data_IF_116403816520
#
_entry.id   IF_116403816520
#
_cell.length_a   1.000
_cell.length_b   1.000
_cell.length_c   1.000
_cell.angle_alpha   90.00
_cell.angle_beta   90.00
_cell.angle_gamma   90.00
#
_symmetry.space_group_name_H-M   'P 1'
#
loop_
_entity.id
_entity.type
_entity.pdbx_description
1 polymer ?
#
# COMPACT_ATOMS: atom_id res chain seq x y z
N UNK A 1 -50.12 36.07 -1.12
CA UNK A 1 -48.33 36.57 -0.48
C UNK A 1 -48.64 36.90 1.15
N UNK A 2 -48.78 35.75 1.97
CA UNK A 2 -48.16 35.35 2.95
C UNK A 2 -47.09 35.16 3.58
N UNK A 3 -46.84 36.29 4.23
CA UNK A 3 -45.53 36.14 5.03
C UNK A 3 -45.81 35.57 6.45
N UNK A 4 -45.39 34.45 6.27
CA UNK A 4 -45.02 33.62 7.68
C UNK A 4 -44.05 34.17 8.29
N UNK A 5 -44.42 34.82 9.35
CA UNK A 5 -43.69 35.80 10.78
C UNK A 5 -43.15 34.29 11.35
N UNK A 6 -41.89 34.24 11.59
CA UNK A 6 -40.96 32.85 12.00
C UNK A 6 -40.06 33.76 13.68
N UNK A 7 -41.11 33.79 14.40
CA UNK A 7 -40.89 33.96 15.97
C UNK A 7 -39.35 33.63 16.25
N UNK A 8 -38.63 34.38 16.75
CA UNK A 8 -37.48 34.45 17.09
C UNK A 8 -36.84 32.73 18.40
N UNK A 9 -36.20 32.75 18.09
CA UNK A 9 -35.26 31.25 19.29
C UNK A 9 -35.32 31.29 20.86
N UNK A 10 -35.94 31.19 21.14
CA UNK A 10 -35.91 30.90 22.71
C UNK A 10 -35.00 30.56 23.32
N UNK A 11 -34.02 31.48 23.79
CA UNK A 11 -32.68 31.58 24.30
C UNK A 11 -32.80 30.94 25.47
N UNK A 12 -33.97 30.34 26.50
CA UNK A 12 -33.58 29.14 27.08
C UNK A 12 -33.62 27.79 27.33
N UNK A 13 -33.43 27.35 26.12
CA UNK A 13 -32.95 26.05 25.98
C UNK A 13 -31.63 25.85 26.36
N UNK A 14 -31.47 24.93 26.97
CA UNK A 14 -29.92 24.23 27.57
C UNK A 14 -29.29 23.49 26.18
N UNK A 15 -28.52 24.23 25.36
CA UNK A 15 -28.08 23.42 24.08
C UNK A 15 -27.99 21.71 24.77
N UNK A 16 -28.93 20.99 24.12
CA UNK A 16 -28.60 19.44 24.16
C UNK A 16 -27.62 18.93 23.46
N UNK A 17 -26.49 19.11 23.82
CA UNK A 17 -25.53 18.82 23.83
C UNK A 17 -25.48 18.04 22.87
N UNK A 18 -24.80 17.71 21.99
CA UNK A 18 -25.05 16.85 21.13
C UNK A 18 -24.19 15.66 21.25
N UNK A 19 -25.08 14.50 22.00
CA UNK A 19 -23.90 13.37 22.91
C UNK A 19 -23.41 12.87 21.67
N UNK A 20 -21.57 13.07 21.35
CA UNK A 20 -21.26 12.29 20.71
C UNK A 20 -21.54 10.68 20.60
N UNK A 21 -22.44 10.39 19.55
CA UNK A 21 -22.84 9.09 18.78
C UNK A 21 -21.68 8.51 19.39
N UNK A 22 -21.68 7.48 20.47
CA UNK A 22 -20.91 6.24 20.82
C UNK A 22 -20.18 6.04 19.94
N UNK A 23 -18.84 5.98 19.58
CA UNK A 23 -18.17 5.42 18.49
C UNK A 23 -18.87 4.24 18.50
N UNK A 24 -19.17 3.75 17.26
CA UNK A 24 -19.69 2.37 17.01
C UNK A 24 -18.34 1.78 16.63
N UNK A 25 -18.43 0.73 18.10
CA UNK A 25 -16.98 -0.20 17.41
C UNK A 25 -17.46 -0.91 16.61
N UNK A 26 -16.76 -1.51 15.98
CA UNK A 26 -17.11 -2.20 14.70
C UNK A 26 -17.67 -3.64 15.36
N UNK A 27 -18.23 -3.95 15.22
CA UNK A 27 -19.11 -5.31 15.58
C UNK A 27 -17.78 -6.28 15.70
N UNK A 28 -17.46 -7.05 16.18
CA UNK A 28 -16.70 -7.79 16.69
C UNK A 28 -16.73 -9.11 15.39
N UNK A 29 -15.23 -8.98 14.34
CA UNK A 29 -16.07 -10.16 13.34
C UNK A 29 -16.17 -11.48 13.88
N UNK A 30 -17.35 -12.20 13.66
CA UNK A 30 -18.04 -13.48 13.89
C UNK A 30 -17.06 -14.45 13.85
N UNK A 31 -17.00 -14.82 14.94
CA UNK A 31 -15.41 -16.13 15.17
C UNK A 31 -15.11 -17.45 13.83
N UNK A 32 -16.64 -17.79 13.20
CA UNK A 32 -16.28 -18.10 12.53
C UNK A 32 -15.27 -17.45 10.89
N UNK A 33 -13.92 -17.40 11.35
CA UNK A 33 -13.32 -16.69 10.39
C UNK A 33 -13.29 -17.89 9.47
N UNK A 34 -13.30 -17.66 8.14
CA UNK A 34 -13.39 -18.29 6.91
C UNK A 34 -11.82 -18.98 6.30
N UNK A 35 -10.89 -19.29 7.64
CA UNK A 35 -9.24 -19.64 7.54
C UNK A 35 -8.08 -19.22 6.52
N UNK A 36 -8.99 -18.09 6.34
CA UNK A 36 -7.96 -17.02 6.17
C UNK A 36 -7.24 -16.16 6.95
N UNK A 37 -7.98 -15.97 7.84
CA UNK A 37 -7.58 -15.28 9.25
C UNK A 37 -6.40 -15.23 10.30
N UNK A 38 -5.86 -16.67 9.86
CA UNK A 38 -4.50 -16.78 10.68
C UNK A 38 -3.46 -15.61 10.68
N UNK A 39 -3.04 -15.04 11.52
CA UNK A 39 -2.26 -13.87 11.23
C UNK A 39 -1.15 -14.34 11.38
N UNK A 40 -0.67 -15.72 11.36
CA UNK A 40 1.02 -16.67 11.15
C UNK A 40 0.92 -16.55 9.62
N UNK A 41 -0.12 -16.49 8.70
CA UNK A 41 -0.23 -16.67 7.38
C UNK A 41 0.02 -14.83 6.54
N UNK A 42 -0.02 -13.93 7.86
CA UNK A 42 0.35 -12.51 7.40
C UNK A 42 1.75 -12.27 7.47
N UNK A 43 2.56 -12.95 8.17
CA UNK A 43 4.00 -12.86 8.62
C UNK A 43 4.81 -13.14 7.48
N UNK A 44 4.99 -12.67 6.56
CA UNK A 44 5.92 -12.68 5.51
C UNK A 44 6.17 -13.61 4.96
N UNK A 45 6.91 -13.70 3.59
CA UNK A 45 7.42 -14.87 2.54
C UNK A 45 8.07 -16.08 3.26
N UNK A 46 7.34 -16.77 3.38
CA UNK A 46 7.54 -18.33 4.35
C UNK A 46 9.02 -18.98 3.16
N UNK A 47 10.12 -19.43 4.18
CA UNK A 47 11.20 -19.80 3.16
C UNK A 47 10.58 -21.26 2.45
N UNK A 48 9.52 -21.60 2.97
CA UNK A 48 8.62 -22.82 2.64
C UNK A 48 8.05 -22.54 0.50
N UNK A 49 7.71 -21.25 0.58
CA UNK A 49 7.64 -20.49 -0.70
C UNK A 49 9.08 -20.68 -2.19
N UNK A 50 9.90 -20.34 -1.25
CA UNK A 50 11.39 -20.27 -2.01
C UNK A 50 11.06 -21.74 -2.44
N UNK A 51 11.50 -22.68 -1.32
CA UNK A 51 11.64 -24.20 -1.10
C UNK A 51 10.43 -24.87 -2.37
N UNK A 52 9.53 -24.97 -2.05
CA UNK A 52 8.72 -25.46 -3.38
C UNK A 52 8.50 -24.59 -4.75
N UNK A 53 9.41 -23.11 -5.25
CA UNK A 53 9.71 -22.72 -6.77
C UNK A 53 10.74 -23.47 -6.84
N UNK A 54 11.81 -23.72 -6.30
CA UNK A 54 13.12 -24.54 -5.89
C UNK A 54 12.60 -25.90 -6.58
N UNK A 55 11.47 -26.77 -6.05
CA UNK A 55 11.19 -28.29 -6.40
C UNK A 55 10.29 -28.06 -7.66
N UNK A 56 9.45 -27.01 -7.95
CA UNK A 56 8.96 -26.74 -9.23
C UNK A 56 9.96 -26.37 -10.57
N UNK A 57 10.71 -26.16 -10.03
CA UNK A 57 11.67 -25.66 -11.02
C UNK A 57 12.79 -27.07 -11.71
N UNK A 58 13.58 -27.70 -10.26
CA UNK A 58 13.48 -29.01 -10.21
C UNK A 58 12.93 -30.12 -11.02
N UNK A 59 11.00 -30.20 -10.90
CA UNK A 59 10.66 -31.05 -11.73
C UNK A 59 10.45 -30.49 -13.00
N UNK A 60 10.56 -29.18 -13.50
CA UNK A 60 10.28 -28.61 -14.84
C UNK A 60 11.61 -29.36 -15.57
N UNK A 61 13.21 -28.95 -14.96
CA UNK A 61 13.77 -29.49 -15.37
C UNK A 61 13.87 -31.02 -16.11
N UNK A 62 13.45 -31.77 -14.85
CA UNK A 62 12.86 -33.07 -15.27
C UNK A 62 12.17 -33.72 -16.55
N UNK A 63 11.14 -32.25 -16.46
CA UNK A 63 9.94 -32.83 -17.64
C UNK A 63 10.73 -32.43 -18.90
N UNK A 64 11.04 -31.26 -18.75
CA UNK A 64 12.19 -30.87 -20.38
C UNK A 64 13.24 -31.97 -20.45
N UNK A 65 14.00 -32.98 -19.94
CA UNK A 65 15.30 -33.74 -20.10
C UNK A 65 14.09 -35.05 -20.62
N UNK A 66 13.16 -35.25 -20.53
CA UNK A 66 11.90 -36.30 -21.24
C UNK A 66 11.25 -35.81 -22.16
N UNK A 67 10.96 -35.10 -22.25
CA UNK A 67 10.02 -34.55 -23.14
C UNK A 67 10.95 -34.04 -24.63
N UNK A 68 12.08 -33.90 -24.32
CA UNK A 68 13.31 -33.37 -25.80
C UNK A 68 13.34 -34.40 -26.21
N UNK A 69 13.79 -35.38 -26.22
CA UNK A 69 13.96 -36.98 -26.76
C UNK A 69 12.36 -37.59 -28.06
N UNK A 70 11.25 -37.24 -26.87
CA UNK A 70 10.07 -37.50 -27.86
C UNK A 70 9.68 -36.53 -29.04
N UNK A 71 10.08 -35.17 -28.43
CA UNK A 71 9.96 -34.14 -29.77
C UNK A 71 10.38 -34.88 -31.07
N UNK A 72 11.90 -34.34 -30.59
CA UNK A 72 13.02 -34.78 -31.27
C UNK A 72 12.37 -35.92 -32.54
N UNK A 73 11.75 -37.09 -32.23
CA UNK A 73 11.51 -38.15 -32.91
C UNK A 73 10.54 -38.15 -33.39
N UNK A 74 9.19 -37.34 -33.09
CA UNK A 74 8.10 -37.16 -33.21
C UNK A 74 8.53 -36.15 -34.24
N UNK A 75 9.21 -35.03 -34.81
CA UNK A 75 9.41 -34.56 -35.84
C UNK A 75 10.75 -33.94 -36.05
N UNK A 76 10.91 -35.38 -36.72
CA UNK A 76 12.90 -35.26 -37.33
C UNK A 76 13.05 -34.04 -38.10
N UNK A 77 12.35 -33.13 -38.50
CA UNK A 77 12.75 -32.30 -39.59
C UNK A 77 12.92 -30.85 -38.59
N UNK A 78 12.29 -31.21 -37.35
CA UNK A 78 12.94 -29.77 -36.95
C UNK A 78 14.26 -29.90 -36.42
N UNK A 79 14.84 -28.28 -36.38
CA UNK A 79 15.87 -28.05 -36.03
C UNK A 79 16.12 -28.70 -33.77
N UNK A 80 17.10 -28.76 -33.54
CA UNK A 80 17.31 -29.36 -32.29
C UNK A 80 16.66 -27.57 -31.06
N UNK A 81 16.94 -26.07 -31.73
CA UNK A 81 16.80 -25.33 -30.92
C UNK A 81 14.95 -25.04 -31.13
N UNK A 82 14.62 -25.69 -32.38
CA UNK A 82 13.04 -25.24 -32.71
C UNK A 82 12.14 -26.62 -31.51
N UNK A 83 12.97 -27.75 -31.49
CA UNK A 83 12.23 -28.68 -30.37
C UNK A 83 12.76 -28.18 -28.87
N UNK A 84 13.60 -27.86 -28.74
CA UNK A 84 13.75 -26.93 -27.00
C UNK A 84 12.64 -26.14 -27.02
N UNK A 85 12.54 -24.86 -27.74
CA UNK A 85 11.52 -23.84 -27.66
C UNK A 85 10.09 -24.60 -27.79
N UNK A 86 9.86 -25.60 -28.87
CA UNK A 86 8.60 -26.31 -28.61
C UNK A 86 8.37 -27.12 -26.94
N UNK A 87 8.77 -27.85 -26.72
CA UNK A 87 9.01 -28.82 -25.29
C UNK A 87 9.03 -27.61 -24.27
N UNK A 88 9.78 -26.49 -24.12
CA UNK A 88 9.64 -25.65 -23.06
C UNK A 88 8.58 -24.41 -23.32
N UNK A 89 7.38 -24.01 -24.38
CA UNK A 89 6.64 -23.60 -24.38
C UNK A 89 5.68 -24.65 -23.86
N UNK A 90 5.77 -25.87 -23.99
CA UNK A 90 4.65 -26.86 -23.39
C UNK A 90 4.84 -26.61 -22.13
N UNK A 91 6.01 -26.67 -21.51
CA UNK A 91 5.95 -27.35 -19.76
C UNK A 91 5.76 -25.87 -19.76
N UNK A 92 5.82 -24.58 -20.11
CA UNK A 92 5.75 -23.77 -19.39
C UNK A 92 4.12 -23.53 -19.34
N UNK A 93 3.23 -24.13 -20.81
CA UNK A 93 2.04 -23.77 -20.47
C UNK A 93 0.74 -24.78 -19.32
N UNK A 94 1.59 -26.03 -19.58
CA UNK A 94 1.07 -26.94 -18.94
C UNK A 94 1.39 -26.82 -17.22
N UNK A 95 2.59 -25.72 -16.78
CA UNK A 95 2.61 -25.47 -15.28
C UNK A 95 1.60 -24.38 -14.94
N UNK A 96 1.31 -23.01 -16.09
CA UNK A 96 0.53 -22.21 -15.93
C UNK A 96 -0.46 -22.66 -15.54
N UNK A 97 -1.00 -23.50 -16.29
CA UNK A 97 -2.68 -23.87 -16.45
C UNK A 97 -2.69 -24.86 -14.89
N UNK A 98 -1.91 -25.79 -14.83
CA UNK A 98 -1.88 -26.18 -13.09
C UNK A 98 -1.89 -25.22 -12.03
N UNK A 99 -1.07 -24.22 -12.20
CA UNK A 99 -1.32 -23.14 -11.35
C UNK A 99 -2.39 -22.29 -11.20
N UNK A 100 -2.85 -21.96 -12.24
CA UNK A 100 -3.73 -21.75 -12.29
C UNK A 100 -5.69 -21.94 -11.74
N UNK A 101 -4.88 -23.62 -12.07
CA UNK A 101 -6.00 -24.19 -11.06
C UNK A 101 -6.44 -24.54 -10.10
N UNK A 102 -4.89 -24.21 -9.22
CA UNK A 102 -4.96 -24.69 -8.22
C UNK A 102 -5.26 -23.24 -7.64
N UNK A 103 -4.84 -21.63 -7.80
CA UNK A 103 -5.43 -20.90 -7.46
C UNK A 103 -6.66 -20.74 -8.05
N UNK A 104 -7.40 -21.13 -8.45
CA UNK A 104 -8.93 -21.34 -9.18
C UNK A 104 -9.94 -21.90 -8.19
N UNK A 105 -8.99 -22.84 -7.41
CA UNK A 105 -9.68 -23.80 -6.25
C UNK A 105 -9.72 -23.18 -4.90
N UNK A 106 -8.84 -22.48 -5.40
CA UNK A 106 -8.38 -21.74 -3.51
C UNK A 106 -9.07 -20.37 -3.40
N UNK A 107 -9.97 -19.84 -4.80
CA UNK A 107 -10.68 -18.75 -4.51
C UNK A 107 -11.91 -19.40 -4.49
N UNK A 108 -12.30 -20.58 -5.32
CA UNK A 108 -13.99 -21.38 -4.84
C UNK A 108 -14.04 -21.44 -3.63
N UNK A 109 -13.54 -21.71 -2.87
CA UNK A 109 -13.16 -21.79 -0.99
C UNK A 109 -13.49 -20.52 -0.53
N UNK A 110 -12.99 -19.69 -0.84
CA UNK A 110 -13.00 -18.38 -0.10
C UNK A 110 -14.25 -17.62 -0.51
N UNK A 111 -14.90 -17.54 -2.22
CA UNK A 111 -16.17 -17.07 -2.40
C UNK A 111 -16.91 -17.72 -3.38
N UNK A 112 -18.19 -17.80 -3.32
CA UNK A 112 -18.83 -19.45 -4.01
C UNK A 112 -19.87 -19.10 -5.23
N UNK A 113 -18.90 -18.54 -6.35
CA UNK A 113 -19.15 -18.21 -7.57
C UNK A 113 -19.40 -19.50 -8.38
N UNK A 114 -20.16 -20.19 -8.66
CA UNK A 114 -20.19 -21.08 -9.86
C UNK A 114 -19.09 -21.17 -10.95
N UNK A 115 -19.13 -20.01 -11.20
CA UNK A 115 -18.43 -19.95 -12.18
C UNK A 115 -17.05 -19.99 -12.66
N UNK A 116 -16.18 -19.63 -11.41
CA UNK A 116 -15.31 -20.14 -10.84
C UNK A 116 -14.82 -21.61 -10.60
N UNK A 117 -15.72 -22.52 -10.11
CA UNK A 117 -15.76 -23.61 -9.77
C UNK A 117 -15.55 -24.70 -11.64
N UNK A 118 -16.55 -24.19 -12.75
CA UNK A 118 -16.42 -24.49 -13.65
C UNK A 118 -14.93 -24.11 -14.16
N UNK A 119 -14.25 -22.94 -14.16
CA UNK A 119 -12.92 -22.62 -14.60
C UNK A 119 -11.95 -23.11 -13.65
N UNK A 120 -12.10 -23.81 -12.99
CA UNK A 120 -11.03 -24.79 -12.11
C UNK A 120 -11.45 -25.93 -12.50
N UNK A 121 -12.70 -26.38 -13.05
CA UNK A 121 -12.27 -27.73 -13.77
C UNK A 121 -11.98 -28.13 -14.75
N UNK A 122 -12.46 -26.83 -15.79
CA UNK A 122 -11.46 -26.52 -17.39
C UNK A 122 -10.13 -26.36 -17.26
N UNK A 123 -9.95 -25.84 -16.35
CA UNK A 123 -8.40 -25.83 -16.31
C UNK A 123 -7.52 -27.19 -16.06
N UNK A 124 -8.05 -27.97 -15.34
CA UNK A 124 -7.89 -29.05 -14.60
C UNK A 124 -7.66 -30.03 -15.70
N UNK A 125 -9.07 -30.24 -16.42
CA UNK A 125 -9.20 -30.98 -18.00
C UNK A 125 -8.45 -30.52 -18.86
N UNK A 126 -8.08 -29.30 -19.45
CA UNK A 126 -7.03 -29.24 -19.97
C UNK A 126 -5.35 -29.61 -19.70
N UNK A 127 -5.21 -29.62 -18.83
CA UNK A 127 -3.98 -30.13 -18.30
C UNK A 127 -3.79 -31.59 -18.60
N UNK A 128 -4.69 -32.19 -17.54
CA UNK A 128 -5.19 -33.54 -17.65
C UNK A 128 -4.97 -33.71 -19.23
N UNK A 129 -5.49 -33.36 -20.23
CA UNK A 129 -5.59 -33.28 -21.75
C UNK A 129 -4.45 -33.32 -22.59
N UNK A 130 -3.45 -32.13 -21.73
CA UNK A 130 -2.25 -32.50 -22.42
C UNK A 130 -1.14 -33.48 -21.79
N UNK A 131 -1.70 -33.60 -20.56
CA UNK A 131 -1.10 -34.87 -19.91
C UNK A 131 -1.39 -36.01 -21.04
N UNK A 132 -2.45 -36.71 -21.32
CA UNK A 132 -2.61 -37.64 -21.99
C UNK A 132 -2.44 -37.03 -23.70
N UNK A 133 -2.66 -36.42 -24.41
CA UNK A 133 -2.07 -36.70 -25.36
C UNK A 133 -0.32 -36.56 -25.65
N UNK A 134 0.21 -35.83 -24.46
CA UNK A 134 1.46 -36.64 -24.51
C UNK A 134 2.23 -37.88 -24.28
N UNK A 135 1.16 -38.50 -23.40
CA UNK A 135 1.11 -40.04 -23.29
C UNK A 135 0.81 -41.02 -24.53
N UNK A 136 -0.13 -40.35 -25.15
CA UNK A 136 -0.23 -40.86 -26.40
C UNK A 136 0.67 -41.16 -27.52
N UNK A 137 1.29 -39.85 -27.65
CA UNK A 137 2.33 -39.66 -28.45
C UNK A 137 3.26 -40.64 -27.92
N UNK A 138 3.57 -40.51 -26.89
CA UNK A 138 4.81 -41.66 -26.22
C UNK A 138 4.40 -43.10 -26.39
N UNK A 139 3.41 -43.80 -26.45
CA UNK A 139 2.98 -44.65 -26.81
C UNK A 139 3.16 -44.98 -28.37
N UNK A 140 2.74 -44.00 -29.31
CA UNK A 140 2.55 -44.37 -30.45
C UNK A 140 3.87 -44.10 -31.96
N UNK A 141 5.15 -42.93 -30.99
CA UNK A 141 6.29 -43.15 -31.32
C UNK A 141 7.02 -44.21 -31.21
N UNK A 142 7.66 -45.16 -31.88
CA UNK A 142 8.41 -46.56 -31.90
C UNK A 142 9.95 -46.01 -31.01
N UNK A 143 10.29 -46.26 -30.07
CA UNK A 143 11.77 -46.29 -29.72
C UNK A 143 12.90 -46.80 -30.16
N UNK A 144 12.81 -46.43 -31.42
CA UNK A 144 14.18 -47.41 -32.13
C UNK A 144 15.31 -47.41 -30.89
N UNK A 145 15.69 -48.51 -31.08
CA UNK A 145 16.37 -48.93 -29.89
C UNK A 145 18.13 -48.18 -30.39
N UNK A 146 18.23 -47.22 -30.54
CA UNK A 146 19.45 -46.36 -31.30
C UNK A 146 19.96 -45.84 -30.41
N UNK A 147 20.93 -45.86 -29.55
CA UNK A 147 21.51 -44.77 -28.64
C UNK A 147 21.25 -43.95 -27.87
N UNK A 148 20.23 -43.95 -26.60
CA UNK A 148 20.45 -43.05 -25.25
C UNK A 148 21.82 -42.98 -24.62
N UNK A 149 21.74 -41.88 -25.22
CA UNK A 149 23.44 -41.54 -24.58
C UNK A 149 23.38 -41.64 -22.58
N UNK A 150 22.46 -41.97 -21.76
CA UNK A 150 23.07 -41.31 -19.99
C UNK A 150 22.68 -42.95 -19.12
N UNK A 151 23.41 -43.33 -18.80
CA UNK A 151 23.70 -44.20 -16.67
C UNK A 151 21.82 -44.15 -16.86
N UNK A 152 22.18 -45.65 -16.79
CA UNK A 152 22.05 -46.59 -15.17
C UNK A 152 22.15 -47.80 -15.53
N UNK A 153 23.15 -48.72 -15.44
CA UNK A 153 23.84 -49.73 -16.29
C UNK A 153 23.00 -50.72 -15.88
N UNK A 154 21.22 -51.37 -15.77
CA UNK A 154 20.44 -52.42 -15.63
C UNK A 154 20.29 -53.31 -16.85
N UNK A 155 21.27 -54.17 -17.47
CA UNK A 155 21.04 -54.90 -18.50
C UNK A 155 19.71 -55.62 -18.01
N UNK A 156 18.46 -55.55 -18.30
CA UNK A 156 17.39 -55.69 -18.42
C UNK A 156 17.26 -56.45 -19.72
N UNK A 157 17.59 -57.36 -20.46
CA UNK A 157 17.19 -57.89 -21.67
C UNK A 157 15.61 -58.01 -21.77
N UNK A 158 15.32 -57.07 -22.41
CA UNK A 158 13.74 -57.26 -22.81
C UNK A 158 13.10 -57.82 -23.93
N UNK A 159 12.95 -59.25 -24.26
CA UNK A 159 11.75 -59.49 -25.21
C UNK A 159 11.07 -59.28 -25.78
N UNK A 160 10.84 -57.78 -25.12
CA UNK A 160 9.13 -57.51 -26.11
C UNK A 160 9.43 -55.80 -25.77
N UNK A 161 9.60 -55.71 -27.50
CA UNK A 161 9.41 -53.82 -27.50
C UNK A 161 8.36 -53.12 -27.30
N UNK A 162 7.12 -53.71 -27.07
CA UNK A 162 5.85 -53.66 -26.74
C UNK A 162 5.52 -53.03 -25.18
N UNK A 163 6.53 -53.49 -24.48
CA UNK A 163 6.21 -53.90 -22.58
C UNK A 163 6.93 -52.87 -22.62
N UNK A 164 8.33 -52.17 -23.20
CA UNK A 164 9.62 -51.74 -22.45
C UNK A 164 8.90 -50.03 -22.80
N UNK A 165 8.00 -50.01 -24.18
CA UNK A 165 7.71 -49.06 -24.65
C UNK A 165 6.46 -48.43 -23.74
N UNK A 166 5.43 -49.31 -23.55
CA UNK A 166 4.64 -48.97 -22.34
C UNK A 166 4.85 -48.68 -20.69
N UNK A 167 5.83 -49.41 -20.34
CA UNK A 167 6.08 -49.05 -19.09
C UNK A 167 6.66 -47.86 -19.04
N UNK A 168 7.75 -46.81 -20.14
CA UNK A 168 8.11 -46.02 -20.28
C UNK A 168 6.98 -44.84 -20.48
N UNK A 169 5.78 -45.05 -21.14
CA UNK A 169 4.88 -43.96 -21.44
C UNK A 169 4.06 -44.11 -19.93
N UNK A 170 4.19 -44.87 -19.11
CA UNK A 170 2.94 -45.17 -17.76
C UNK A 170 4.33 -43.83 -17.01
N UNK A 171 4.87 -44.15 -16.76
CA UNK A 171 6.23 -43.85 -16.12
C UNK A 171 6.41 -42.43 -16.01
N UNK A 172 6.10 -42.01 -17.39
CA UNK A 172 6.06 -40.31 -18.25
C UNK A 172 4.66 -39.87 -17.76
N UNK A 173 3.64 -40.41 -17.66
CA UNK A 173 2.22 -40.10 -17.56
C UNK A 173 2.72 -39.68 -15.77
N UNK A 174 2.64 -41.00 -15.18
CA UNK A 174 2.62 -40.81 -13.34
C UNK A 174 3.78 -39.32 -13.16
N UNK A 175 5.03 -39.62 -13.77
CA UNK A 175 5.71 -38.26 -13.45
C UNK A 175 5.19 -36.85 -13.86
N UNK A 176 4.27 -36.64 -14.56
CA UNK A 176 3.33 -35.79 -15.23
C UNK A 176 2.18 -35.30 -14.23
N UNK A 177 1.72 -36.06 -14.00
CA UNK A 177 0.89 -36.56 -13.01
C UNK A 177 1.47 -36.05 -11.13
N UNK A 178 2.32 -36.32 -11.01
CA UNK A 178 2.97 -35.79 -9.72
C UNK A 178 3.16 -34.36 -10.06
N UNK A 179 4.19 -34.16 -10.97
CA UNK A 179 4.12 -32.51 -10.96
C UNK A 179 3.40 -31.41 -10.70
N UNK A 180 2.27 -31.58 -12.17
CA UNK A 180 1.07 -31.30 -11.78
C UNK A 180 0.33 -31.20 -10.60
N UNK A 181 0.27 -32.27 -9.65
CA UNK A 181 -0.39 -32.12 -8.55
C UNK A 181 0.56 -31.89 -7.46
N UNK A 182 1.56 -31.21 -7.35
CA UNK A 182 2.65 -30.76 -6.53
C UNK A 182 2.00 -29.03 -6.77
N UNK A 183 2.54 -29.03 -8.12
CA UNK A 183 2.10 -27.57 -8.69
C UNK A 183 0.50 -26.97 -8.31
N UNK A 184 -0.57 -27.63 -8.47
CA UNK A 184 -2.02 -27.15 -8.07
C UNK A 184 -1.51 -27.29 -6.09
N UNK A 185 -1.37 -28.01 -5.66
CA UNK A 185 -1.79 -28.26 -4.19
C UNK A 185 -0.14 -26.84 -3.79
N UNK A 186 0.73 -26.51 -3.99
CA UNK A 186 1.54 -25.19 -4.74
C UNK A 186 1.12 -24.32 -4.48
N UNK A 187 0.33 -23.80 -5.47
CA UNK A 187 -0.70 -22.68 -6.13
C UNK A 187 -1.76 -22.79 -4.95
N UNK A 188 -2.27 -23.50 -4.61
CA UNK A 188 -3.34 -23.46 -3.61
C UNK A 188 -3.13 -22.87 -2.47
N UNK A 189 -1.43 -23.49 -1.60
CA UNK A 189 -1.57 -22.81 -0.53
C UNK A 189 -0.52 -21.89 -0.71
N UNK A 190 0.28 -21.51 -1.37
CA UNK A 190 0.75 -20.31 -1.57
C UNK A 190 -0.42 -18.91 -1.74
N UNK A 191 -1.46 -19.40 -2.87
CA UNK A 191 -2.34 -18.23 -2.77
C UNK A 191 -3.21 -17.39 -1.81
N UNK A 192 -2.95 -16.90 -1.36
CA UNK A 192 -3.65 -15.77 -0.47
C UNK A 192 -4.35 -14.33 -0.73
N UNK A 193 -5.56 -14.19 -1.01
CA UNK A 193 -5.94 -13.45 -1.40
C UNK A 193 -5.86 -12.17 -0.42
N UNK A 194 -6.02 -12.51 0.83
CA UNK A 194 -6.25 -11.74 1.96
C UNK A 194 -4.49 -11.26 1.74
N UNK A 195 -3.39 -11.10 1.70
CA UNK A 195 -2.11 -11.33 1.70
C UNK A 195 -2.09 -9.73 0.78
N UNK A 196 -2.85 -9.92 -0.76
CA UNK A 196 -2.81 -8.93 -0.94
C UNK A 196 -3.60 -7.33 -0.50
N UNK A 197 -4.91 -7.56 -0.83
CA UNK A 197 -5.61 -6.45 0.33
C UNK A 197 -4.77 -6.36 1.48
N UNK A 198 -4.45 -6.89 2.70
CA UNK A 198 -3.81 -6.26 3.88
C UNK A 198 -2.17 -5.33 2.92
N UNK A 199 -1.78 -6.33 2.10
CA UNK A 199 -0.53 -4.86 1.49
C UNK A 199 -0.95 -3.81 1.23
N UNK A 200 -2.02 -3.88 0.33
CA UNK A 200 -2.46 -2.19 0.37
C UNK A 200 -3.24 -1.89 1.60
N UNK A 201 -3.97 -2.18 2.17
CA UNK A 201 -4.91 -1.78 3.10
C UNK A 201 -3.18 -0.89 4.30
N UNK A 202 -2.22 -1.69 4.08
CA UNK A 202 -0.84 -1.11 5.17
C UNK A 202 -0.13 0.09 4.64
N UNK A 203 -0.32 -0.07 2.81
CA UNK A 203 0.49 0.96 2.62
C UNK A 203 -0.60 2.08 2.32
N UNK A 204 -1.76 1.84 2.80
CA UNK A 204 -2.59 3.19 2.44
C UNK A 204 -2.86 3.63 3.86
N UNK A 205 -2.54 3.26 4.78
CA UNK A 205 -2.40 3.51 6.26
C UNK A 205 -1.14 4.01 6.28
N UNK A 206 -0.07 3.41 5.54
CA UNK A 206 1.15 4.46 5.97
C UNK A 206 1.47 5.65 5.00
N UNK A 207 0.70 5.65 4.11
CA UNK A 207 0.34 6.94 3.10
C UNK A 207 -0.76 8.17 4.24
N UNK A 208 -1.15 7.25 5.09
CA UNK A 208 -2.48 8.30 5.81
C UNK A 208 -1.40 8.65 6.81
N UNK A 209 -0.95 8.26 7.64
CA UNK A 209 -0.16 8.45 8.77
C UNK A 209 0.91 9.36 8.03
N UNK A 210 1.50 9.04 7.11
CA UNK A 210 2.53 10.28 6.76
C UNK A 210 1.77 11.49 6.50
N UNK A 211 0.83 11.89 5.85
CA UNK A 211 -0.21 13.30 5.52
C UNK A 211 -0.58 13.72 7.20
N UNK A 212 -0.94 12.78 8.33
CA UNK A 212 -0.88 13.03 9.56
C UNK A 212 -0.19 13.49 10.29
N UNK A 213 1.12 13.44 9.82
CA UNK A 213 2.53 13.42 10.59
C UNK A 213 2.95 14.94 9.69
N UNK A 214 2.63 14.86 8.60
CA UNK A 214 2.85 16.22 7.73
C UNK A 214 1.96 17.39 8.01
N UNK A 215 0.70 17.40 8.27
CA UNK A 215 -0.39 18.20 9.13
C UNK A 215 0.05 18.50 10.22
N UNK A 216 0.54 17.71 11.34
CA UNK A 216 0.52 17.81 12.96
C UNK A 216 2.09 18.63 12.80
N UNK A 217 3.26 18.39 11.86
CA UNK A 217 3.90 19.18 11.57
C UNK A 217 3.73 20.42 11.38
N UNK A 218 2.96 20.95 10.52
CA UNK A 218 2.35 21.99 9.67
C UNK A 218 2.07 23.04 10.84
N UNK A 219 0.93 22.46 11.80
CA UNK A 219 0.33 22.97 13.03
C UNK A 219 1.30 23.81 13.89
N UNK A 220 2.00 22.68 14.29
CA UNK A 220 2.87 22.97 15.04
C UNK A 220 3.99 24.38 15.13
N UNK A 221 4.32 24.38 13.83
CA UNK A 221 5.18 25.72 13.33
C UNK A 221 4.43 26.71 13.27
N UNK A 222 2.84 26.64 12.70
CA UNK A 222 1.53 27.77 12.87
C UNK A 222 2.00 28.16 14.28
N UNK A 223 1.71 27.41 14.89
CA UNK A 223 1.44 27.86 16.77
C UNK A 223 2.92 28.38 17.46
N UNK A 224 4.15 27.65 16.60
CA UNK A 224 5.19 28.86 16.91
C UNK A 224 5.12 30.13 16.65
N UNK A 225 4.60 30.19 15.49
CA UNK A 225 4.94 31.50 14.73
C UNK A 225 3.96 32.61 14.89
N UNK A 226 2.76 32.12 15.49
CA UNK A 226 1.67 32.50 16.85
C UNK A 226 1.98 33.21 18.03
N UNK A 227 2.90 32.46 18.53
CA UNK A 227 3.59 32.72 19.88
C UNK A 227 4.89 33.72 19.56
N UNK A 228 5.66 33.47 18.33
CA UNK A 228 6.27 35.03 18.24
C UNK A 228 5.82 35.95 18.06
N UNK A 229 4.61 36.06 17.03
CA UNK A 229 4.08 37.53 16.71
C UNK A 229 3.92 38.04 18.22
N UNK A 230 3.05 36.98 19.00
CA UNK A 230 2.30 37.49 20.94
C UNK A 230 3.36 37.72 21.06
N UNK A 231 4.87 37.81 21.45
CA UNK A 231 6.24 37.81 22.12
C UNK A 231 6.51 39.28 21.11
N UNK A 232 6.54 39.82 19.91
CA UNK A 232 7.08 41.05 18.98
C UNK A 232 5.83 41.65 19.45
N UNK A 233 4.70 41.77 19.52
CA UNK A 233 3.89 42.72 19.96
C UNK A 233 3.55 43.06 21.27
N UNK A 234 3.92 42.37 22.43
CA UNK A 234 3.91 42.64 23.83
C UNK A 234 5.41 43.40 23.55
N UNK A 235 6.40 43.14 23.32
CA UNK A 235 7.50 43.88 23.28
C UNK A 235 7.46 45.07 22.53
N UNK A 236 6.54 45.35 21.24
CA UNK A 236 6.65 46.76 20.39
C UNK A 236 5.69 47.99 21.37
N UNK A 237 4.61 47.63 22.35
CA UNK A 237 4.08 47.80 23.04
C UNK A 237 5.02 48.73 23.98
N UNK A 238 5.64 47.82 25.20
CA UNK A 238 6.76 48.33 25.79
C UNK A 238 7.59 49.19 25.13
N UNK A 239 8.15 48.82 24.19
CA UNK A 239 9.12 50.22 23.35
C UNK A 239 8.03 51.54 23.32
N UNK A 240 6.75 51.16 22.96
CA UNK A 240 6.10 52.43 22.51
C UNK A 240 5.65 52.96 23.59
N UNK A 241 5.43 52.62 24.75
CA UNK A 241 5.23 52.79 26.39
C UNK A 241 6.29 53.79 26.76
N UNK A 242 7.54 53.30 26.71
CA UNK A 242 9.19 53.92 26.97
C UNK A 242 9.15 55.23 26.25
N UNK A 243 8.81 54.93 25.02
CA UNK A 243 8.38 56.10 23.99
C UNK A 243 8.04 57.62 24.54
N UNK A 244 6.53 57.34 25.07
CA UNK A 244 5.55 58.52 25.23
C UNK A 244 6.30 58.57 26.22
N UNK A 245 6.86 57.95 27.48
CA UNK A 245 7.09 58.36 28.86
C UNK A 245 8.43 59.15 28.53
N UNK A 246 9.60 58.83 27.98
CA UNK A 246 10.58 60.03 27.36
C UNK A 246 10.34 60.97 27.07
N UNK A 247 9.44 61.28 25.94
CA UNK A 247 8.76 62.07 25.57
C UNK A 247 8.36 63.42 26.28
N UNK A 248 7.24 62.54 27.15
CA UNK A 248 6.82 63.34 28.41
C UNK A 248 7.70 64.20 29.35
N UNK A 249 8.72 63.07 29.58
CA UNK A 249 9.82 63.53 29.93
C UNK A 249 10.39 65.04 29.63
N UNK A 250 10.90 65.07 28.48
CA UNK A 250 11.29 65.80 27.48
C UNK A 250 10.57 67.22 27.74
N UNK A 251 9.06 66.95 27.30
CA UNK A 251 8.11 68.19 27.41
C UNK A 251 7.87 69.04 29.02
N UNK A 252 8.35 68.12 29.96
CA UNK A 252 9.12 68.89 31.08
C UNK A 252 9.98 69.23 31.04
N UNK A 253 10.74 69.20 30.59
CA UNK A 253 11.89 69.67 30.45
C UNK A 253 12.29 71.35 29.93
N UNK A 254 11.30 71.40 28.88
CA UNK A 254 11.21 72.28 27.73
C UNK A 254 10.26 73.31 28.29
N UNK A 255 9.38 72.84 29.16
CA UNK A 255 8.43 73.79 30.12
C UNK A 255 9.09 74.36 31.41
N UNK A 256 10.37 73.53 32.05
CA UNK A 256 11.22 74.28 32.65
C UNK A 256 12.06 75.31 32.49
N UNK A 257 12.73 74.71 31.17
CA UNK A 257 13.70 75.74 30.75
C UNK A 257 12.55 77.13 29.85
N UNK A 258 11.47 76.87 29.48
CA UNK A 258 10.78 77.77 28.72
C UNK A 258 10.65 78.99 30.06
N UNK A 259 9.79 78.58 31.26
CA UNK A 259 9.93 78.96 32.51
C UNK A 259 10.80 80.12 32.96
N UNK A 260 12.24 79.12 32.61
CA UNK A 260 13.80 79.81 33.14
C UNK A 260 14.12 80.77 32.23
N UNK A 261 13.41 81.05 31.39
CA UNK A 261 13.81 81.83 29.81
C UNK A 261 12.99 83.34 30.03
N UNK A 262 11.68 82.76 30.51
CA UNK A 262 10.66 83.79 30.63
C UNK A 262 11.10 84.90 31.94
N UNK A 263 11.34 83.86 33.16
CA UNK A 263 11.69 84.93 34.19
C UNK A 263 12.82 85.14 34.07
N UNK A 264 13.95 85.03 33.12
CA UNK A 264 15.29 86.10 33.01
C UNK A 264 14.86 87.24 32.30
N UNK A 265 13.49 87.08 30.94
CA UNK A 265 13.15 87.92 30.56
C UNK A 265 12.41 88.84 31.44
N UNK A 266 11.58 88.69 32.50
CA UNK A 266 11.06 88.83 33.34
C UNK A 266 11.11 90.01 34.34
N UNK A 267 12.65 89.29 34.54
CA UNK A 267 13.72 90.05 35.66
C UNK A 267 14.49 91.22 34.76
N UNK A 268 13.96 91.78 33.30
CA UNK A 268 14.31 93.18 33.16
C UNK A 268 13.33 94.26 33.15
N UNK A 269 13.33 95.16 34.12
CA UNK A 269 12.08 96.26 34.56
C UNK A 269 11.47 96.69 33.15
N UNK A 270 11.79 96.87 32.22
CA UNK A 270 11.23 97.32 30.93
C UNK A 270 9.90 96.56 30.14
N UNK A 271 10.24 95.22 31.00
CA UNK A 271 9.32 94.61 29.99
C UNK A 271 8.32 93.83 30.76
N UNK A 272 7.91 94.16 32.21
CA UNK A 272 7.06 94.10 33.04
C UNK A 272 5.85 95.05 33.11
N UNK A 273 6.55 96.22 32.97
CA UNK A 273 5.21 97.53 33.08
C UNK A 273 3.94 97.37 31.67
N UNK A 274 3.98 96.06 30.53
CA UNK A 274 3.15 95.88 29.69
C UNK A 274 2.41 95.25 29.70
N UNK A 275 2.64 93.85 30.91
CA UNK A 275 1.95 92.17 30.88
C UNK A 275 0.72 92.63 32.06
N UNK A 276 0.85 93.65 32.37
CA UNK A 276 -0.03 94.48 33.38
C UNK A 276 -1.44 95.53 33.29
N UNK A 277 -0.65 95.96 32.38
CA UNK A 277 -1.27 97.44 31.57
C UNK A 277 -2.72 96.97 30.37
N UNK A 278 -3.44 96.39 30.95
CA UNK A 278 -5.33 96.64 30.62
C UNK A 278 -6.03 95.43 31.40
N UNK A 279 -6.45 96.39 32.59
CA UNK A 279 -8.08 96.22 32.31
C UNK A 279 -8.13 97.57 32.82
N UNK A 280 -8.67 98.48 32.05
CA UNK A 280 -9.95 99.66 31.95
C UNK A 280 -11.33 99.41 32.68
N UNK A 281 -10.75 100.21 34.28
CA UNK A 281 -12.35 100.19 34.60
C UNK A 281 -13.00 100.06 34.05
N UNK A 282 -13.85 99.72 33.94
CA UNK A 282 -15.69 99.50 33.94
C UNK A 282 -16.42 100.42 34.96
N UNK A 283 -16.84 101.61 34.30
CA UNK A 283 -17.88 102.31 35.25
C UNK A 283 -18.36 103.53 34.82
N UNK A 284 -19.94 103.93 34.40
CA UNK A 284 -20.57 103.45 35.82
C UNK A 284 -21.73 102.25 35.04
#
# INVERSE_FOLDING_TARGET
>A
MTTEHRLPPNPGEPERGMIPSRPQFPERPSRRGTGYEDPALLAGHSKATLRYLIALFLAALADLGQFLPVVERAQPELTDWQAGILVTGFIAMALFVTHMSGVLFREVKARNPIARRMAAYFCLMAWAGLGLTAFLVRLWVPQTAGSSPLLLDTTLTTDSDHDTAFASAVFFLALYLVTGVVAIIGAYLTHNPLRAGARETLRARRKRTREAASSAASLALAKEQMLAIGTQQAASLAIYEQALESRRAYGRQLKELAKLLVAIRAQDPVVTGSLFQNRPPTGP
#
